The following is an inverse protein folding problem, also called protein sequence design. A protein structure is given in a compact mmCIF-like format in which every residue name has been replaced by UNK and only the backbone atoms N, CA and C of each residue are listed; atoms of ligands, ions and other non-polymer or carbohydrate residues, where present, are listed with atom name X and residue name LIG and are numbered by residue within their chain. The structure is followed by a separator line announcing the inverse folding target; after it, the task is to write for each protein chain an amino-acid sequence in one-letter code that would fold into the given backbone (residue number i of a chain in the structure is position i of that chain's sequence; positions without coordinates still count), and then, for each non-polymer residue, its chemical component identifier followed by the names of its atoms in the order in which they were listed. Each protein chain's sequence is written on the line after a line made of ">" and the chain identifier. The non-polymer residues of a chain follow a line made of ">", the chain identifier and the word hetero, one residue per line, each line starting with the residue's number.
data_IF_267257820527
#
_entry.id   IF_267257820527
#
_cell.length_a   1.000
_cell.length_b   1.000
_cell.length_c   1.000
_cell.angle_alpha   90.00
_cell.angle_beta   90.00
_cell.angle_gamma   90.00
#
_symmetry.space_group_name_H-M   'P 1'
#
loop_
_entity.id
_entity.type
_entity.pdbx_description
1 polymer ?
#
# COMPACT_ATOMS: atom_id res chain seq x y z
N UNK A 1 29.48 -15.49 5.15
CA UNK A 1 28.71 -15.21 3.89
C UNK A 1 29.64 -13.50 3.79
N UNK A 2 29.75 -13.14 2.94
CA UNK A 2 30.11 -11.74 3.32
C UNK A 2 29.53 -10.87 2.80
N UNK A 3 29.70 -9.29 3.58
CA UNK A 3 29.00 -8.43 3.76
C UNK A 3 28.38 -7.97 2.36
N UNK A 4 29.31 -7.84 1.54
CA UNK A 4 28.65 -7.90 -0.26
C UNK A 4 27.96 -8.72 -0.05
N UNK A 5 27.76 -9.52 -0.66
CA UNK A 5 26.75 -10.57 -0.95
C UNK A 5 25.45 -10.81 0.15
N UNK A 6 25.18 -10.00 1.12
CA UNK A 6 24.53 -9.67 1.89
C UNK A 6 23.49 -8.42 1.29
N UNK A 7 24.36 -7.67 1.45
CA UNK A 7 23.89 -5.85 0.45
C UNK A 7 23.46 -6.27 -0.73
N UNK A 8 24.15 -7.11 -1.78
CA UNK A 8 23.51 -7.20 -3.26
C UNK A 8 22.53 -7.98 -2.51
N UNK A 9 22.06 -8.93 -2.07
CA UNK A 9 20.64 -9.00 -1.92
C UNK A 9 19.63 -8.68 -1.35
N UNK A 10 20.05 -7.57 -0.14
CA UNK A 10 19.03 -6.51 0.41
C UNK A 10 18.86 -5.69 -1.02
N UNK A 11 19.64 -5.42 -1.49
CA UNK A 11 19.07 -4.32 -2.64
C UNK A 11 18.41 -4.73 -3.99
N UNK A 12 18.82 -5.88 -4.03
CA UNK A 12 17.90 -6.84 -4.89
C UNK A 12 16.23 -6.94 -4.75
N UNK A 13 16.43 -7.32 -3.34
CA UNK A 13 15.03 -7.65 -2.68
C UNK A 13 14.34 -6.30 -2.73
N UNK A 14 14.84 -5.16 -2.68
CA UNK A 14 14.17 -3.77 -2.40
C UNK A 14 13.92 -3.53 -3.90
N UNK A 15 15.03 -3.51 -4.44
CA UNK A 15 14.52 -3.04 -6.06
C UNK A 15 13.69 -3.90 -6.78
N UNK A 16 13.13 -5.66 -6.26
CA UNK A 16 12.24 -5.85 -6.74
C UNK A 16 10.92 -5.73 -6.03
N UNK A 17 10.84 -5.23 -4.68
CA UNK A 17 9.78 -4.73 -4.17
C UNK A 17 8.84 -3.30 -4.33
N UNK A 18 10.12 -2.76 -5.27
CA UNK A 18 9.67 -1.31 -5.62
C UNK A 18 9.68 -1.38 -7.00
N UNK A 19 9.65 -2.35 -7.57
CA UNK A 19 9.59 -2.61 -9.31
C UNK A 19 8.11 -2.36 -10.06
N UNK A 20 7.22 -2.20 -9.23
CA UNK A 20 6.06 -2.49 -9.68
C UNK A 20 5.75 -1.00 -10.15
N UNK A 21 4.91 -0.88 -10.65
CA UNK A 21 4.25 0.91 -10.87
C UNK A 21 3.50 1.33 -10.14
N UNK A 22 3.82 2.59 -9.41
CA UNK A 22 1.87 2.90 -8.74
C UNK A 22 1.02 2.98 -9.07
N UNK A 23 -0.32 2.47 -8.45
CA UNK A 23 -1.63 2.64 -8.67
C UNK A 23 -2.07 3.81 -8.22
N UNK A 24 -2.71 4.93 -8.96
CA UNK A 24 -3.85 5.67 -8.13
C UNK A 24 -4.80 5.02 -7.39
N UNK A 25 -5.30 5.65 -6.54
CA UNK A 25 -6.43 4.91 -5.19
C UNK A 25 -7.82 5.68 -6.34
N UNK A 26 -8.76 5.20 -6.04
CA UNK A 26 -10.19 5.46 -6.27
C UNK A 26 -10.68 7.20 -5.65
N UNK A 27 -10.36 7.21 -4.55
CA UNK A 27 -10.65 8.52 -3.58
C UNK A 27 -9.67 8.68 -2.24
N UNK A 28 -9.60 10.36 -1.70
CA UNK A 28 -8.29 9.95 -0.64
C UNK A 28 -9.58 11.01 0.10
N UNK A 29 -9.25 10.49 1.41
CA UNK A 29 -9.33 11.66 2.61
C UNK A 29 -8.82 11.86 4.02
N UNK A 30 -8.68 13.05 3.72
CA UNK A 30 -8.20 13.25 5.42
C UNK A 30 -8.99 12.85 6.93
N UNK A 31 -7.66 12.13 7.47
CA UNK A 31 -8.30 12.01 8.50
C UNK A 31 -7.95 12.66 10.15
N UNK A 32 -7.28 14.19 9.85
CA UNK A 32 -6.85 15.10 10.61
C UNK A 32 -6.42 16.01 10.19
N UNK A 33 -6.08 17.28 10.67
CA UNK A 33 -5.41 18.51 10.28
C UNK A 33 -4.18 18.07 9.53
N UNK A 34 -3.02 17.02 9.85
CA UNK A 34 -1.68 17.45 9.50
C UNK A 34 -1.54 16.75 7.61
N UNK A 35 -0.91 17.13 7.44
CA UNK A 35 -0.38 16.74 5.59
C UNK A 35 -0.92 15.42 5.44
N UNK A 36 0.04 14.22 6.27
CA UNK A 36 0.25 13.31 6.01
C UNK A 36 -0.92 12.75 6.47
N UNK A 37 -1.86 12.86 6.90
CA UNK A 37 -3.15 12.61 8.08
C UNK A 37 -4.30 12.25 6.63
N UNK A 38 -3.79 11.30 5.70
CA UNK A 38 -4.64 10.85 4.97
C UNK A 38 -5.01 9.50 4.46
N UNK A 39 -5.99 9.05 4.09
CA UNK A 39 -6.40 7.71 3.67
C UNK A 39 -6.69 7.73 2.60
N UNK A 40 -5.86 6.74 1.58
CA UNK A 40 -6.21 6.35 0.16
C UNK A 40 -7.26 4.70 0.03
N UNK A 41 -8.18 5.29 -0.47
CA UNK A 41 -9.35 4.13 -1.33
C UNK A 41 -8.80 3.45 -2.47
N UNK A 42 -9.00 2.28 -2.01
CA UNK A 42 -9.42 0.74 -3.37
C UNK A 42 -10.52 0.84 -3.20
N UNK A 43 -11.36 0.75 -3.99
CA UNK A 43 -13.07 -0.29 -4.25
C UNK A 43 -13.14 -1.63 -4.66
N UNK A 44 -13.73 -2.07 -4.22
CA UNK A 44 -13.28 -3.28 -4.66
C UNK A 44 -13.56 -4.03 -6.02
N UNK A 45 -13.00 -4.04 -6.72
CA UNK A 45 -13.81 -4.86 -8.04
C UNK A 45 -14.30 -6.31 -8.67
N UNK A 46 -13.96 -7.06 -7.35
CA UNK A 46 -14.93 -8.34 -7.68
C UNK A 46 -15.57 -8.34 -7.01
N UNK A 47 -17.18 -8.77 -6.98
CA UNK A 47 -18.52 -8.82 -6.77
C UNK A 47 -18.00 -9.26 -5.06
N UNK A 48 -18.78 -8.67 -3.63
CA UNK A 48 -18.69 -9.22 -2.93
C UNK A 48 -19.45 -10.95 -2.52
N UNK A 49 -19.27 -11.47 -1.94
CA UNK A 49 -19.70 -12.71 -2.09
C UNK A 49 -21.41 -12.44 -0.91
N UNK A 50 -22.32 -13.40 -1.26
CA UNK A 50 -23.75 -13.18 -1.29
C UNK A 50 -24.32 -12.26 0.34
N UNK A 51 -24.71 -11.03 -0.69
CA UNK A 51 -25.52 -10.08 0.54
C UNK A 51 -24.69 -9.07 1.47
N UNK A 52 -22.88 -9.03 1.24
CA UNK A 52 -22.85 -8.20 2.21
C UNK A 52 -22.01 -6.99 1.50
N UNK A 53 -21.16 -6.10 2.19
CA UNK A 53 -20.36 -4.88 1.99
C UNK A 53 -19.12 -5.70 1.90
N UNK A 54 -18.04 -5.23 1.30
CA UNK A 54 -16.92 -5.77 0.80
C UNK A 54 -16.12 -6.28 2.41
N UNK A 55 -15.08 -6.67 2.74
CA UNK A 55 -14.31 -7.00 4.07
C UNK A 55 -13.31 -5.52 3.67
N UNK A 56 -12.82 -5.02 4.63
CA UNK A 56 -12.06 -3.91 4.75
C UNK A 56 -10.72 -4.12 5.11
N UNK A 57 -9.44 -3.97 4.39
CA UNK A 57 -8.31 -3.79 4.82
C UNK A 57 -7.76 -2.66 4.88
N UNK A 58 -7.23 -2.59 6.40
CA UNK A 58 -6.11 -1.58 6.41
C UNK A 58 -4.62 -1.44 5.98
N UNK A 59 -4.37 -0.90 4.79
CA UNK A 59 -2.72 -1.00 4.74
C UNK A 59 -2.04 -0.11 5.19
N UNK A 60 -0.77 -0.60 6.09
CA UNK A 60 -0.23 0.53 6.93
C UNK A 60 1.30 0.24 6.18
N UNK A 61 2.00 0.98 5.54
CA UNK A 61 3.48 0.96 4.68
C UNK A 61 4.56 0.84 5.43
N UNK A 62 5.12 0.17 5.42
CA UNK A 62 6.58 0.14 5.74
C UNK A 62 7.59 1.67 5.35
N UNK A 63 8.95 1.23 5.42
CA UNK A 63 9.74 2.44 4.89
C UNK A 63 10.52 2.87 5.98
N UNK A 64 11.03 2.04 7.22
CA UNK A 64 11.25 2.67 8.07
C UNK A 64 11.16 4.12 9.11
N UNK A 65 10.13 4.90 8.89
CA UNK A 65 9.37 5.98 9.05
C UNK A 65 10.27 6.66 8.11
N UNK A 66 11.08 6.95 6.98
CA UNK A 66 11.94 7.51 5.96
C UNK A 66 10.59 8.26 5.36
N UNK A 67 10.83 9.70 4.81
CA UNK A 67 10.00 10.57 4.16
C UNK A 67 10.31 10.03 2.72
N UNK A 68 11.06 8.77 2.50
CA UNK A 68 11.01 8.56 0.59
C UNK A 68 9.33 7.80 0.75
N UNK A 69 9.21 7.12 1.62
CA UNK A 69 8.79 6.18 1.50
C UNK A 69 6.92 6.98 1.86
N UNK A 70 6.27 6.83 1.04
CA UNK A 70 4.97 6.98 1.56
C UNK A 70 3.58 6.28 1.12
N UNK A 71 2.47 6.12 1.39
CA UNK A 71 1.52 5.29 1.04
C UNK A 71 1.11 4.82 -0.66
N UNK A 72 2.10 5.79 -0.80
CA UNK A 72 2.03 5.63 -2.63
C UNK A 72 3.13 4.05 -3.61
N UNK A 73 4.25 3.98 -2.45
CA UNK A 73 4.82 2.86 -2.75
C UNK A 73 4.24 1.45 -2.31
N UNK A 74 3.33 1.08 -1.70
CA UNK A 74 2.56 -0.02 -1.33
C UNK A 74 1.24 -0.13 -2.12
N UNK A 75 0.99 0.54 -2.68
CA UNK A 75 -0.60 1.13 -3.70
C UNK A 75 -0.13 -0.28 -5.05
N UNK A 76 0.56 -0.80 -5.23
CA UNK A 76 0.42 -1.72 -6.47
C UNK A 76 -0.52 -3.71 -5.56
N UNK A 77 0.12 -3.39 -4.00
CA UNK A 77 -0.28 -4.36 -2.95
C UNK A 77 -1.53 -3.71 -2.86
N UNK A 78 -2.17 -2.89 -2.61
CA UNK A 78 -3.77 -2.35 -2.45
C UNK A 78 -4.75 -2.71 -3.32
N UNK A 79 -3.86 -2.39 -4.41
CA UNK A 79 -4.85 -2.50 -6.14
C UNK A 79 -5.01 -4.19 -6.39
N UNK A 80 -4.04 -4.63 -6.02
CA UNK A 80 -3.96 -6.30 -5.74
C UNK A 80 -5.80 -6.87 -4.83
N UNK A 81 -5.18 -6.25 -3.24
CA UNK A 81 -6.36 -6.80 -2.72
C UNK A 81 -7.47 -6.15 -3.23
N UNK A 82 -7.71 -5.45 -3.35
CA UNK A 82 -8.96 -4.50 -4.03
C UNK A 82 -9.66 -5.59 -5.59
N UNK A 83 -8.55 -5.81 -6.34
CA UNK A 83 -8.85 -6.69 -7.29
C UNK A 83 -9.25 -8.26 -6.76
N UNK A 84 -9.16 -8.53 -5.91
CA UNK A 84 -9.62 -9.48 -4.58
C UNK A 84 -11.10 -9.50 -4.39
N UNK A 85 -11.54 -8.35 -4.07
CA UNK A 85 -13.12 -8.12 -3.52
C UNK A 85 -12.66 -8.05 -2.05
N UNK A 86 -11.53 -6.95 -1.83
CA UNK A 86 -11.85 -6.20 -0.90
C UNK A 86 -11.97 -5.13 -0.58
N UNK A 87 -12.56 -3.74 -0.18
CA UNK A 87 -12.19 -2.69 0.33
C UNK A 87 -11.01 -2.39 0.96
N UNK A 88 -10.18 -1.46 0.27
CA UNK A 88 -8.51 -1.23 1.02
C UNK A 88 -8.58 0.35 1.19
N UNK A 89 -8.11 0.41 2.83
CA UNK A 89 -7.65 1.85 3.10
C UNK A 89 -6.49 1.66 3.59
N UNK A 90 -5.06 2.87 2.67
CA UNK A 90 -4.05 2.74 2.04
C UNK A 90 -3.44 3.81 3.07
N UNK A 91 -3.32 3.78 4.47
CA UNK A 91 -3.25 5.07 5.47
C UNK A 91 -1.62 5.84 5.24
N UNK A 92 -1.56 7.01 5.49
CA UNK A 92 -0.53 7.90 5.04
C UNK A 92 -0.26 7.99 6.75
N UNK A 93 0.74 7.81 7.44
CA UNK A 93 1.16 8.78 8.94
C UNK A 93 2.28 9.78 8.60
N UNK A 94 1.20 10.73 10.00
CA UNK A 94 2.69 11.40 10.64
C UNK A 94 1.73 12.45 11.47
#
# INVERSE_FOLDING_TARGET
>A
MTDAAAAARAAAEEEAALSHAPVDPDTSAAYGDGPDQVVDFYAPRAAAGPGGPAPLVAVLHGGAWRHPYDRRHISPFAAFLARRGFAVASVEYR
#
